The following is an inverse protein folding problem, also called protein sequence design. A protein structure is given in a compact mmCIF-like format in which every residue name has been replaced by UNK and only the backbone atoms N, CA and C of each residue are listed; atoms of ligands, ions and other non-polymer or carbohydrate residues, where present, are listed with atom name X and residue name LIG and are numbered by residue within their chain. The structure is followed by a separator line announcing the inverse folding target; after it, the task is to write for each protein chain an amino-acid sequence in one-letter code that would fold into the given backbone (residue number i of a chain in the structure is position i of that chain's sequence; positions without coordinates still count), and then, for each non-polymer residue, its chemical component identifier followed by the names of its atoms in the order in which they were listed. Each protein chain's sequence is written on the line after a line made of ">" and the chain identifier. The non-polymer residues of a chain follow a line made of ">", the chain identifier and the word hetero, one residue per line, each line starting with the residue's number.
data_IF_986754379318
#
_entry.id   IF_986754379318
#
_cell.length_a   1.000
_cell.length_b   1.000
_cell.length_c   1.000
_cell.angle_alpha   90.00
_cell.angle_beta   90.00
_cell.angle_gamma   90.00
#
_symmetry.space_group_name_H-M   'P 1'
#
loop_
_entity.id
_entity.type
_entity.pdbx_description
1 polymer ?
#
# COMPACT_ATOMS: atom_id res chain seq x y z
N UNK A 1 9.57 22.32 25.65
CA UNK A 1 8.23 22.05 24.70
C UNK A 1 8.43 20.90 23.82
N UNK A 2 7.88 19.43 24.07
CA UNK A 2 8.83 18.72 22.99
C UNK A 2 7.08 18.64 22.00
N UNK A 3 6.75 18.34 20.89
CA UNK A 3 6.14 17.48 19.72
C UNK A 3 6.66 17.75 18.48
N UNK A 4 7.06 16.13 18.26
CA UNK A 4 7.09 15.04 16.91
C UNK A 4 6.61 16.54 15.67
N UNK A 5 7.92 16.14 14.90
CA UNK A 5 8.09 16.33 13.57
C UNK A 5 6.89 15.24 12.86
N UNK A 6 6.15 15.51 12.25
CA UNK A 6 4.74 14.82 11.52
C UNK A 6 5.72 15.21 10.39
N UNK A 7 6.28 13.98 9.76
CA UNK A 7 6.62 13.37 8.37
C UNK A 7 5.51 13.37 7.26
N UNK A 8 5.05 14.20 7.10
CA UNK A 8 3.88 14.62 6.03
C UNK A 8 5.28 13.72 4.60
N UNK A 9 5.34 12.57 4.64
CA UNK A 9 5.95 12.12 3.65
C UNK A 9 4.76 11.90 2.57
N UNK A 10 4.94 12.87 1.10
CA UNK A 10 4.40 12.55 -0.08
C UNK A 10 2.70 12.41 -0.13
N UNK A 11 2.15 13.07 0.44
CA UNK A 11 0.68 13.15 0.07
C UNK A 11 0.84 13.49 -1.73
N UNK A 12 0.76 12.99 -2.50
CA UNK A 12 0.80 13.05 -4.06
C UNK A 12 -0.81 13.72 -4.02
N UNK A 13 -1.06 15.09 -4.11
CA UNK A 13 -2.82 15.34 -4.18
C UNK A 13 -3.47 14.60 -5.51
N UNK A 14 -4.33 14.00 -5.05
CA UNK A 14 -5.59 13.24 -5.31
C UNK A 14 -5.22 12.41 -6.34
N UNK A 15 -4.04 11.74 -6.10
CA UNK A 15 -3.67 9.94 -6.19
C UNK A 15 -4.13 8.82 -5.29
N UNK A 16 -4.93 8.14 -6.01
CA UNK A 16 -5.62 6.68 -5.35
C UNK A 16 -4.36 5.61 -4.77
N UNK A 17 -3.59 5.23 -3.74
CA UNK A 17 -2.54 4.70 -3.63
C UNK A 17 -3.05 3.59 -2.52
N UNK A 18 -2.12 2.34 -2.83
CA UNK A 18 -2.00 1.53 -1.66
C UNK A 18 -0.69 1.69 -1.13
N UNK A 19 -0.95 1.66 0.64
CA UNK A 19 0.40 1.24 1.05
C UNK A 19 0.31 -0.25 1.95
N UNK A 20 0.95 -1.25 1.44
CA UNK A 20 1.22 -2.35 2.20
C UNK A 20 2.47 -2.86 2.87
N UNK A 21 2.04 -2.90 4.48
CA UNK A 21 3.08 -3.46 4.98
C UNK A 21 2.95 -4.78 5.75
N UNK A 22 4.12 -5.54 5.81
CA UNK A 22 3.88 -6.99 6.39
C UNK A 22 3.82 -7.04 7.67
N UNK A 23 2.83 -7.54 8.36
CA UNK A 23 2.46 -7.91 9.57
C UNK A 23 3.93 -8.88 10.43
N UNK A 24 3.68 -8.76 12.13
CA UNK A 24 5.04 -9.80 12.40
C UNK A 24 4.23 -11.12 12.58
N UNK A 25 2.93 -11.55 12.62
CA UNK A 25 2.15 -12.30 12.22
C UNK A 25 2.20 -13.33 10.66
N UNK A 26 2.97 -12.51 9.92
CA UNK A 26 2.58 -12.80 8.70
C UNK A 26 1.77 -12.34 7.59
N UNK A 27 0.69 -11.71 8.16
CA UNK A 27 -0.12 -11.43 7.61
C UNK A 27 0.19 -9.70 6.86
N UNK A 28 -0.19 -9.46 5.49
CA UNK A 28 -0.42 -7.96 4.95
C UNK A 28 -1.12 -7.19 5.63
N UNK A 29 -1.09 -6.05 5.90
CA UNK A 29 -1.75 -4.43 6.43
C UNK A 29 -1.62 -3.92 4.88
N UNK A 30 -2.79 -3.45 4.52
CA UNK A 30 -3.02 -2.99 3.03
C UNK A 30 -4.11 -1.67 3.48
N UNK A 31 -3.34 -0.62 3.46
CA UNK A 31 -4.30 0.54 3.53
C UNK A 31 -4.28 1.10 2.33
N UNK A 32 -5.68 1.32 1.77
CA UNK A 32 -5.95 2.17 0.42
C UNK A 32 -6.33 3.43 1.42
N UNK A 33 -5.70 4.24 0.20
CA UNK A 33 -5.58 5.99 0.62
C UNK A 33 -5.93 6.21 -0.57
N UNK A 34 -7.41 7.49 -0.46
CA UNK A 34 -7.43 8.02 -1.16
C UNK A 34 -8.27 9.45 -0.82
N UNK A 35 -8.19 10.90 -1.30
CA UNK A 35 -8.84 12.07 -0.89
C UNK A 35 -9.22 12.66 0.51
N UNK A 36 -7.93 11.87 1.48
CA UNK A 36 -7.66 12.02 2.71
C UNK A 36 -8.87 10.64 3.47
N UNK A 37 -9.62 10.05 3.02
CA UNK A 37 -9.76 8.65 3.25
C UNK A 37 -9.01 7.49 3.35
N UNK A 38 -8.51 6.76 4.59
CA UNK A 38 -7.70 5.69 4.37
C UNK A 38 -8.95 4.65 4.86
N UNK A 39 -8.66 3.18 4.09
CA UNK A 39 -9.42 1.89 4.58
C UNK A 39 -8.40 0.81 4.73
N UNK A 40 -8.24 -0.05 5.76
CA UNK A 40 -7.18 -0.61 6.13
C UNK A 40 -8.01 -1.65 5.91
N UNK A 41 -7.51 -2.84 5.72
CA UNK A 41 -7.81 -4.22 5.65
C UNK A 41 -6.57 -5.14 6.06
N UNK A 42 -6.68 -6.60 6.62
CA UNK A 42 -5.85 -7.40 6.25
C UNK A 42 -6.03 -8.64 5.86
N UNK A 43 -4.77 -9.08 5.21
CA UNK A 43 -5.00 -10.33 4.15
C UNK A 43 -3.41 -11.14 4.43
N UNK A 44 -3.72 -12.38 4.44
CA UNK A 44 -2.53 -13.83 4.72
C UNK A 44 -2.16 -13.89 3.13
N UNK A 45 -2.53 -13.48 2.09
CA UNK A 45 -2.63 -13.67 1.17
C UNK A 45 -2.14 -12.44 -0.26
N UNK A 46 -0.96 -12.32 -0.57
CA UNK A 46 -0.57 -11.37 -1.48
C UNK A 46 -1.15 -11.22 -2.49
N UNK A 47 -1.86 -12.37 -3.22
CA UNK A 47 -2.73 -12.56 -4.34
C UNK A 47 -3.86 -11.48 -4.19
N UNK A 48 -4.07 -11.46 -3.06
CA UNK A 48 -5.51 -10.84 -2.82
C UNK A 48 -4.91 -9.04 -3.12
N UNK A 49 -3.71 -8.91 -1.97
CA UNK A 49 -3.13 -7.46 -1.97
C UNK A 49 -3.02 -7.14 -3.84
N UNK A 50 -2.63 -7.83 -4.87
CA UNK A 50 -2.74 -7.10 -5.92
C UNK A 50 -3.83 -7.28 -6.70
N UNK A 51 -4.60 -8.26 -6.17
CA UNK A 51 -5.78 -8.30 -6.95
C UNK A 51 -6.91 -7.38 -6.27
N UNK A 52 -7.08 -6.66 -5.61
CA UNK A 52 -7.29 -5.67 -4.75
C UNK A 52 -6.81 -4.39 -5.44
N UNK A 53 -5.44 -4.10 -5.63
CA UNK A 53 -4.94 -3.28 -6.51
C UNK A 53 -5.33 -2.92 -8.14
N UNK A 54 -5.74 -4.43 -8.46
CA UNK A 54 -6.10 -3.96 -9.81
C UNK A 54 -7.74 -4.32 -9.75
N UNK A 55 -8.32 -4.48 -8.97
CA UNK A 55 -9.83 -4.09 -9.08
C UNK A 55 -10.07 -2.49 -8.90
N UNK A 56 -8.80 -1.57 -8.03
CA UNK A 56 -9.00 -0.17 -8.10
C UNK A 56 -8.74 0.58 -9.34
N UNK A 57 -8.35 -0.12 -9.91
CA UNK A 57 -7.90 0.62 -11.13
C UNK A 57 -6.69 0.21 -11.61
N UNK A 58 -5.96 -0.37 -10.80
CA UNK A 58 -4.24 -0.77 -10.85
C UNK A 58 -3.82 0.56 -10.71
N UNK A 59 -4.20 0.91 -9.15
CA UNK A 59 -3.34 1.82 -8.30
C UNK A 59 -2.28 1.88 -8.14
N UNK A 60 -1.31 2.52 -7.66
CA UNK A 60 0.16 2.38 -7.54
C UNK A 60 0.13 1.83 -5.94
N UNK A 61 1.30 0.74 -5.56
CA UNK A 61 1.45 -0.08 -4.56
C UNK A 61 2.66 0.52 -3.65
N UNK A 62 2.74 1.38 -2.52
CA UNK A 62 3.92 1.94 -1.88
C UNK A 62 4.10 0.07 -0.83
N UNK A 63 5.45 -0.28 -0.83
CA UNK A 63 5.51 -1.42 -0.26
C UNK A 63 6.94 -1.78 0.35
N UNK A 64 7.49 -1.85 1.58
CA UNK A 64 8.84 -2.34 2.00
C UNK A 64 9.32 -3.84 1.46
N UNK A 65 8.11 -4.65 1.54
CA UNK A 65 8.24 -5.74 1.29
C UNK A 65 8.48 -6.84 -0.03
N UNK A 66 9.80 -7.30 0.04
CA UNK A 66 10.78 -7.47 -1.05
C UNK A 66 9.81 -8.32 -2.49
N UNK A 67 9.11 -9.52 -1.96
CA UNK A 67 8.41 -10.44 -2.25
C UNK A 67 6.79 -9.50 -3.45
N UNK A 68 6.47 -8.82 -2.62
CA UNK A 68 5.64 -7.66 -3.29
C UNK A 68 5.86 -7.36 -3.72
N UNK A 69 7.14 -6.62 -3.69
CA UNK A 69 7.67 -5.26 -4.90
C UNK A 69 8.02 -6.63 -5.95
N UNK A 70 8.74 -7.50 -5.98
CA UNK A 70 9.04 -8.40 -7.19
C UNK A 70 7.46 -9.15 -7.81
N UNK A 71 6.59 -9.34 -7.33
CA UNK A 71 5.20 -9.54 -7.84
C UNK A 71 4.57 -8.69 -8.88
N UNK A 72 4.71 -7.24 -7.90
CA UNK A 72 3.89 -5.97 -8.73
C UNK A 72 5.23 -5.63 -9.81
N UNK A 73 6.50 -6.49 -9.71
CA UNK A 73 6.97 -5.97 -11.26
C UNK A 73 6.52 -7.10 -12.08
N UNK A 74 6.59 -8.30 -11.53
CA UNK A 74 5.66 -9.26 -12.51
C UNK A 74 4.84 -9.53 -13.24
N UNK A 75 3.66 -8.62 -12.52
CA UNK A 75 2.36 -8.28 -12.92
C UNK A 75 2.03 -6.88 -13.59
N UNK A 76 2.94 -6.56 -13.53
CA UNK A 76 2.95 -4.82 -14.29
C UNK A 76 2.17 -3.94 -13.77
N UNK A 77 2.35 -3.97 -12.51
CA UNK A 77 1.59 -2.81 -11.66
C UNK A 77 2.66 -1.63 -11.18
N UNK A 78 2.18 -0.73 -11.45
CA UNK A 78 2.75 0.82 -10.79
C UNK A 78 3.36 0.32 -8.87
N UNK A 79 4.39 0.70 -8.84
CA UNK A 79 5.27 0.89 -7.89
C UNK A 79 5.43 2.40 -7.05
N UNK A 80 5.06 2.82 -5.75
CA UNK A 80 5.52 3.90 -5.44
C UNK A 80 7.07 4.28 -4.69
#
# INVERSE_FOLDING_TARGET
>A
MAEAQLVADGAQPDHAYLTVTREPDGRYCVVYQHGGVSRRSYTSSLEQVIRQARRAGGIPINTDDGALRQRCVDESLTLL
#
